data_IF_707242519274
#
_entry.id   IF_707242519274
#
_cell.length_a   1.000
_cell.length_b   1.000
_cell.length_c   1.000
_cell.angle_alpha   90.00
_cell.angle_beta   90.00
_cell.angle_gamma   90.00
#
_symmetry.space_group_name_H-M   'P 1'
#
loop_
_entity.id
_entity.type
_entity.pdbx_description
1 polymer ?
#
# COMPACT_ATOMS: atom_id res chain seq x y z
N UNK A 1 8.41 6.28 8.86
CA UNK A 1 9.28 6.87 9.10
C UNK A 1 10.10 7.20 8.65
N UNK A 2 10.29 6.42 7.17
CA UNK A 2 11.35 6.73 5.70
C UNK A 2 10.83 8.21 5.31
N UNK A 3 9.57 8.25 4.90
CA UNK A 3 9.38 8.91 4.24
C UNK A 3 9.18 10.80 5.13
N UNK A 4 9.12 10.73 6.85
CA UNK A 4 8.96 11.75 6.98
C UNK A 4 10.81 12.42 7.51
N UNK A 5 11.49 11.06 7.88
CA UNK A 5 13.12 11.16 7.47
C UNK A 5 13.41 12.39 6.73
N UNK A 6 13.25 11.77 5.98
CA UNK A 6 13.36 12.16 4.48
C UNK A 6 13.12 13.46 4.22
N UNK A 7 11.28 13.56 4.42
CA UNK A 7 10.76 15.32 4.02
C UNK A 7 11.72 16.41 5.41
N UNK A 8 11.79 15.83 6.36
CA UNK A 8 12.67 16.87 7.58
C UNK A 8 14.32 17.24 7.33
N UNK A 9 14.46 15.88 6.99
CA UNK A 9 16.39 16.42 6.57
C UNK A 9 16.38 17.14 5.56
N UNK A 10 15.86 16.82 4.20
CA UNK A 10 15.44 17.80 3.15
C UNK A 10 15.77 19.51 3.38
N UNK A 11 14.51 19.95 4.40
CA UNK A 11 14.74 21.15 4.95
C UNK A 11 15.28 21.84 5.99
N UNK A 12 15.94 20.80 6.93
CA UNK A 12 16.87 20.79 8.19
C UNK A 12 17.85 21.81 8.19
N UNK A 13 18.26 23.01 8.52
CA UNK A 13 18.52 23.95 8.48
C UNK A 13 20.80 23.33 8.70
N UNK A 14 20.83 22.40 8.97
CA UNK A 14 22.32 21.94 9.97
C UNK A 14 22.54 20.92 9.93
N UNK A 15 23.62 20.48 9.60
CA UNK A 15 24.28 18.53 8.78
C UNK A 15 23.87 18.11 10.21
N UNK A 16 23.31 18.25 11.12
CA UNK A 16 23.23 17.68 12.59
C UNK A 16 21.92 17.35 12.55
N UNK A 17 21.23 18.31 12.31
CA UNK A 17 19.79 18.06 12.46
C UNK A 17 19.17 17.07 10.81
N UNK A 18 20.11 17.17 9.43
CA UNK A 18 19.71 16.54 8.68
C UNK A 18 20.12 14.97 9.14
N UNK A 19 21.39 14.56 10.12
CA UNK A 19 21.66 13.60 10.25
C UNK A 19 20.83 12.87 11.13
N UNK A 20 20.14 13.78 12.27
CA UNK A 20 19.00 13.09 13.34
C UNK A 20 18.04 12.56 12.49
N UNK A 21 17.15 13.26 11.06
CA UNK A 21 16.14 13.16 10.78
C UNK A 21 16.41 12.27 9.59
N UNK A 22 17.83 11.71 9.25
CA UNK A 22 17.83 10.88 8.52
C UNK A 22 18.25 9.45 8.58
N UNK A 23 18.46 9.34 10.35
CA UNK A 23 18.90 8.32 11.05
C UNK A 23 17.54 7.17 11.30
N UNK A 24 16.30 7.76 11.28
CA UNK A 24 15.26 6.65 11.61
C UNK A 24 14.70 6.20 9.74
N UNK A 25 15.11 7.40 8.83
CA UNK A 25 14.88 6.81 7.37
C UNK A 25 15.91 5.67 6.69
N UNK A 26 17.37 5.40 7.39
CA UNK A 26 18.25 4.57 6.98
C UNK A 26 17.88 3.22 7.74
N UNK A 27 17.66 3.29 8.89
CA UNK A 27 17.24 2.39 9.79
C UNK A 27 16.14 1.78 9.46
N UNK A 28 14.73 2.32 9.40
CA UNK A 28 13.87 1.69 8.84
C UNK A 28 14.10 1.31 7.02
N UNK A 29 14.21 1.47 6.55
CA UNK A 29 15.19 0.92 4.95
C UNK A 29 16.00 -0.03 5.40
N UNK A 30 17.15 -0.06 6.03
CA UNK A 30 17.65 -1.10 6.46
C UNK A 30 16.57 -2.55 6.90
N UNK A 31 15.70 -1.95 7.77
CA UNK A 31 14.62 -3.28 8.12
C UNK A 31 13.80 -3.45 7.69
N UNK A 32 13.67 -2.94 6.71
CA UNK A 32 12.67 -3.43 5.75
C UNK A 32 13.49 -4.27 4.43
N UNK A 33 14.71 -3.85 3.95
CA UNK A 33 15.25 -4.23 2.77
C UNK A 33 16.35 -5.53 3.70
N UNK A 34 16.73 -5.72 4.72
CA UNK A 34 17.27 -6.64 5.50
C UNK A 34 16.58 -7.48 6.29
N UNK A 35 16.11 -7.12 7.24
CA UNK A 35 14.95 -7.98 8.33
C UNK A 35 13.31 -8.00 7.91
N UNK A 36 13.01 -7.35 6.82
CA UNK A 36 11.15 -8.02 6.67
C UNK A 36 11.40 -8.92 5.56
N UNK A 37 10.89 -9.99 5.77
CA UNK A 37 10.71 -10.98 4.95
C UNK A 37 9.48 -10.73 3.47
N UNK A 38 8.50 -9.73 3.90
CA UNK A 38 8.07 -9.27 2.55
C UNK A 38 8.16 -8.80 1.71
N UNK A 39 8.19 -9.45 0.34
CA UNK A 39 8.43 -8.95 -0.76
C UNK A 39 7.14 -7.71 -1.14
N UNK A 40 6.48 -7.24 -0.61
CA UNK A 40 5.37 -6.26 -0.79
C UNK A 40 5.94 -4.92 0.36
N UNK A 41 6.49 -5.36 1.34
CA UNK A 41 7.27 -3.94 1.98
C UNK A 41 8.51 -3.54 0.88
N UNK A 42 9.18 -4.25 -0.33
CA UNK A 42 9.80 -3.41 -1.50
C UNK A 42 8.95 -2.80 -1.96
N UNK A 43 8.85 -3.59 -2.56
CA UNK A 43 7.44 -2.69 -4.08
C UNK A 43 7.37 -1.67 -2.96
N UNK A 44 6.46 -1.26 -2.10
CA UNK A 44 5.29 -0.60 -1.75
C UNK A 44 6.62 0.63 -1.07
N UNK A 45 7.52 0.69 -0.52
CA UNK A 45 8.77 1.55 0.29
C UNK A 45 9.12 2.32 -1.03
N UNK A 46 9.47 1.35 -2.21
CA UNK A 46 10.33 2.11 -3.55
C UNK A 46 9.50 2.96 -3.96
N UNK A 47 7.90 2.21 -4.13
CA UNK A 47 6.95 3.41 -5.49
C UNK A 47 6.51 4.56 -3.92
N UNK A 48 6.65 4.31 -2.73
CA UNK A 48 6.30 5.47 -1.29
C UNK A 48 7.50 6.56 -1.72
N UNK A 49 8.77 6.12 -1.77
CA UNK A 49 10.18 6.75 -1.87
C UNK A 49 9.97 7.85 -3.46
N UNK A 50 10.19 7.03 -4.20
CA UNK A 50 9.63 7.62 -5.86
C UNK A 50 8.45 8.48 -5.63
N UNK A 51 7.81 8.22 -5.50
CA UNK A 51 6.58 9.32 -5.56
C UNK A 51 6.58 10.65 -4.86
N UNK A 52 7.31 10.19 -3.51
CA UNK A 52 7.83 11.32 -2.62
C UNK A 52 8.52 12.58 -3.74
N UNK A 53 9.62 11.77 -3.68
CA UNK A 53 10.48 12.77 -4.94
C UNK A 53 9.90 13.06 -6.22
N UNK A 54 9.53 12.40 -7.20
CA UNK A 54 8.26 12.88 -7.91
C UNK A 54 7.36 14.30 -7.85
N UNK A 55 7.21 14.64 -6.67
CA UNK A 55 6.05 15.92 -6.13
C UNK A 55 7.13 16.79 -5.57
N UNK A 56 8.23 16.02 -4.80
CA UNK A 56 8.97 17.62 -4.35
C UNK A 56 9.89 17.86 -5.24
N UNK A 57 10.35 17.50 -6.26
CA UNK A 57 11.07 18.18 -6.92
C UNK A 57 10.52 18.46 -8.05
N UNK A 58 10.27 20.48 -8.02
CA UNK A 58 10.08 20.60 -9.19
C UNK A 58 10.42 20.45 -10.84
N UNK A 59 11.12 20.28 -10.05
CA UNK A 59 12.75 20.33 -11.37
C UNK A 59 12.27 19.27 -12.62
N UNK A 60 12.86 19.62 -14.07
CA UNK A 60 12.72 18.46 -14.64
C UNK A 60 13.79 16.50 -14.47
N UNK A 61 15.11 17.41 -13.64
CA UNK A 61 15.00 15.90 -12.79
C UNK A 61 14.58 14.96 -11.85
N UNK A 62 13.14 15.78 -11.42
CA UNK A 62 12.16 14.65 -10.79
C UNK A 62 12.16 13.39 -11.43
N UNK A 63 12.32 12.77 -12.16
CA UNK A 63 12.66 11.36 -12.99
C UNK A 63 13.54 10.67 -12.99
N UNK A 64 14.82 11.58 -12.01
CA UNK A 64 15.95 10.67 -11.62
C UNK A 64 16.23 9.95 -10.25
N UNK A 65 14.97 10.36 -9.51
CA UNK A 65 14.72 9.56 -8.38
C UNK A 65 13.67 8.04 -8.48
N UNK A 66 13.18 7.85 -9.43
CA UNK A 66 12.48 6.65 -9.87
C UNK A 66 13.45 5.79 -10.82
N UNK A 67 14.27 6.43 -11.96
CA UNK A 67 15.06 5.74 -12.39
C UNK A 67 16.37 4.86 -11.68
N UNK A 68 16.28 5.88 -10.75
CA UNK A 68 17.56 5.54 -9.64
C UNK A 68 17.48 4.77 -8.76
N UNK A 69 16.02 4.43 -7.97
CA UNK A 69 14.87 3.86 -7.45
C UNK A 69 15.62 2.11 -8.66
N UNK A 70 14.72 2.21 -9.76
CA UNK A 70 14.23 1.58 -10.22
C UNK A 70 16.00 0.53 -11.05
N UNK A 71 16.97 1.77 -11.26
CA UNK A 71 18.14 1.09 -11.01
C UNK A 71 18.93 -0.21 -10.34
N UNK A 72 18.74 0.66 -8.91
CA UNK A 72 19.15 0.61 -7.91
C UNK A 72 18.25 -1.26 -7.29
N UNK A 73 16.93 -1.29 -7.61
CA UNK A 73 16.58 -1.93 -7.29
C UNK A 73 16.48 -3.47 -8.04
N UNK A 74 16.50 -2.97 -9.45
CA UNK A 74 17.15 -3.80 -10.32
C UNK A 74 18.65 -4.48 -10.04
N UNK A 75 19.53 -3.56 -9.82
CA UNK A 75 20.81 -4.19 -9.71
C UNK A 75 21.07 -4.94 -8.32
N UNK A 76 20.16 -4.63 -7.51
CA UNK A 76 20.44 -5.65 -5.94
C UNK A 76 19.06 -6.91 -6.25
N UNK A 77 18.03 -7.32 -7.42
CA UNK A 77 17.82 -8.06 -8.20
C UNK A 77 19.00 -9.42 -8.77
N UNK A 78 19.91 -8.65 -9.49
CA UNK A 78 20.94 -9.40 -10.02
C UNK A 78 22.19 -9.92 -9.09
N UNK A 79 22.57 -8.73 -8.07
CA UNK A 79 23.54 -8.98 -7.19
C UNK A 79 23.26 -9.86 -5.33
N UNK A 80 22.01 -10.11 -5.58
CA UNK A 80 21.70 -10.40 -4.27
C UNK A 80 21.10 -11.62 -4.71
N UNK A 81 21.81 -13.00 -4.50
CA UNK A 81 21.02 -14.07 -4.56
C UNK A 81 19.60 -14.47 -3.54
N UNK A 82 19.45 -13.73 -2.67
CA UNK A 82 18.39 -14.07 -1.90
C UNK A 82 17.35 -13.41 -2.38
N UNK A 83 17.56 -11.78 -2.81
CA UNK A 83 16.24 -11.37 -3.21
C UNK A 83 15.81 -11.90 -4.72
N UNK A 84 17.27 -12.26 -5.42
CA UNK A 84 16.96 -13.14 -7.01
C UNK A 84 16.12 -14.28 -6.88
N UNK A 85 16.14 -15.40 -5.84
CA UNK A 85 15.67 -16.73 -5.80
C UNK A 85 14.00 -16.26 -5.11
N UNK A 86 14.01 -15.19 -4.38
CA UNK A 86 12.33 -14.87 -4.04
C UNK A 86 11.91 -14.76 -5.09
N UNK A 87 12.12 -13.45 -6.02
CA UNK A 87 11.66 -12.54 -6.97
C UNK A 87 11.36 -14.73 -7.96
N UNK A 88 12.25 -14.93 -8.37
CA UNK A 88 11.59 -16.04 -8.95
C UNK A 88 10.91 -17.22 -8.70
N UNK A 89 11.07 -17.37 -7.24
CA UNK A 89 10.39 -17.93 -6.73
C UNK A 89 8.26 -17.25 -6.65
N UNK A 90 8.63 -16.63 -6.35
CA UNK A 90 7.06 -15.64 -6.39
C UNK A 90 6.76 -15.93 -8.37
N UNK A 91 7.17 -15.81 -9.23
CA UNK A 91 7.13 -15.75 -10.45
C UNK A 91 6.50 -17.49 -10.58
N UNK A 92 7.27 -18.50 -10.08
CA UNK A 92 6.70 -19.80 -10.20
C UNK A 92 5.12 -20.06 -9.49
N UNK A 93 5.14 -19.67 -8.19
CA UNK A 93 4.18 -19.71 -7.68
C UNK A 93 2.98 -19.21 -7.99
N UNK A 94 3.01 -17.99 -8.91
CA UNK A 94 2.26 -17.32 -9.66
C UNK A 94 2.09 -18.40 -11.05
N UNK A 95 2.56 -18.99 -11.50
CA UNK A 95 2.17 -19.97 -12.75
C UNK A 95 1.79 -21.12 -12.33
N UNK A 96 2.11 -21.58 -11.62
CA UNK A 96 1.59 -22.88 -10.58
C UNK A 96 0.56 -22.88 -10.19
N UNK A 97 -0.01 -21.76 -9.03
CA UNK A 97 -1.40 -21.59 -8.60
C UNK A 97 -2.31 -21.28 -10.44
N UNK A 98 -2.00 -20.54 -11.61
CA UNK A 98 -3.06 -20.67 -12.40
C UNK A 98 -2.92 -21.47 -13.20
N UNK A 99 -1.87 -22.00 -13.37
CA UNK A 99 -1.96 -23.97 -13.90
C UNK A 99 -3.02 -24.54 -12.88
N UNK A 100 -2.97 -24.41 -12.14
CA UNK A 100 -4.09 -25.92 -10.76
C UNK A 100 -5.25 -25.13 -11.04
N UNK A 101 -5.69 -23.90 -11.01
CA UNK A 101 -7.00 -23.29 -11.01
C UNK A 101 -7.43 -23.77 -12.52
N UNK A 102 -6.85 -23.40 -13.42
CA UNK A 102 -7.00 -23.52 -14.65
C UNK A 102 -7.39 -25.51 -15.15
N UNK A 103 -6.73 -26.09 -14.24
CA UNK A 103 -7.10 -27.56 -14.70
C UNK A 103 -8.14 -27.77 -13.55
N UNK A 104 -8.74 -27.01 -12.41
CA UNK A 104 -9.39 -27.80 -11.09
C UNK A 104 -8.61 -27.99 -10.18
N UNK A 105 -7.25 -28.05 -10.54
CA UNK A 105 -6.90 -29.13 -8.84
C UNK A 105 -6.41 -27.87 -8.26
N UNK A 106 -6.35 -28.38 -6.44
CA UNK A 106 -6.49 -27.65 -5.21
C UNK A 106 -5.49 -26.95 -5.44
N UNK A 107 -5.32 -25.13 -5.74
CA UNK A 107 -4.03 -24.44 -5.79
C UNK A 107 -3.00 -24.81 -4.14
N UNK A 108 -2.00 -24.83 -4.22
CA UNK A 108 -1.00 -25.14 -3.36
C UNK A 108 -0.99 -23.02 -2.46
N UNK A 109 -0.66 -23.40 -1.05
CA UNK A 109 -0.84 -22.32 -0.15
C UNK A 109 0.57 -21.44 0.09
N UNK A 110 0.97 -21.58 -1.19
CA UNK A 110 1.77 -20.58 -1.68
C UNK A 110 1.61 -19.09 -1.34
N UNK A 111 2.41 -17.98 -1.20
CA UNK A 111 2.08 -16.98 -0.45
C UNK A 111 1.07 -16.26 -1.83
N UNK A 112 1.65 -15.77 -2.82
CA UNK A 112 1.27 -15.78 -4.47
C UNK A 112 0.04 -16.43 -4.58
N UNK A 113 -0.11 -18.01 -4.86
CA UNK A 113 -0.80 -18.57 -5.18
C UNK A 113 -2.26 -18.50 -4.32
N UNK A 114 -1.74 -18.62 -3.37
CA UNK A 114 -3.24 -18.42 -2.56
C UNK A 114 -3.33 -16.75 -2.42
N UNK A 115 -3.09 -15.52 -3.12
CA UNK A 115 -3.80 -14.47 -3.15
C UNK A 115 -4.10 -14.76 -4.59
N UNK A 116 -3.94 -15.36 -5.39
CA UNK A 116 -4.68 -15.59 -6.80
C UNK A 116 -5.74 -16.16 -6.81
N UNK A 117 -5.61 -17.18 -5.97
CA UNK A 117 -6.90 -18.51 -5.85
C UNK A 117 -8.08 -17.51 -5.08
N UNK A 118 -7.53 -16.76 -3.68
CA UNK A 118 -8.64 -15.86 -2.79
C UNK A 118 -8.63 -14.68 -4.21
N UNK A 119 -8.15 -14.33 -4.92
CA UNK A 119 -8.97 -12.79 -5.17
C UNK A 119 -9.61 -13.22 -6.50
N UNK A 120 -9.44 -14.67 -7.51
CA UNK A 120 -10.52 -15.40 -8.22
C UNK A 120 -11.53 -15.83 -7.62
N UNK A 121 -11.67 -16.29 -6.75
CA UNK A 121 -12.97 -16.99 -5.79
C UNK A 121 -13.73 -15.80 -5.47
N UNK A 122 -12.89 -14.20 -4.64
CA UNK A 122 -13.87 -13.55 -4.55
C UNK A 122 -14.58 -12.63 -5.89
N UNK A 123 -13.93 -12.81 -6.59
CA UNK A 123 -14.06 -12.14 -7.75
C UNK A 123 -15.77 -12.59 -8.64
N UNK A 124 -15.68 -13.81 -7.98
CA UNK A 124 -16.58 -15.13 -8.43
C UNK A 124 -17.87 -14.24 -7.50
N UNK A 125 -17.88 -14.68 -5.93
CA UNK A 125 -18.76 -13.75 -4.99
C UNK A 125 -19.32 -12.71 -5.87
N UNK A 126 -18.30 -11.81 -6.25
CA UNK A 126 -18.94 -10.14 -6.77
C UNK A 126 -19.65 -10.25 -7.67
N UNK A 127 -19.50 -11.04 -8.78
CA UNK A 127 -19.99 -11.03 -9.80
C UNK A 127 -21.52 -11.53 -9.40
N UNK A 128 -22.10 -11.91 -8.68
CA UNK A 128 -22.93 -12.68 -8.24
C UNK A 128 -24.22 -11.32 -7.20
N UNK A 129 -23.39 -10.40 -6.95
CA UNK A 129 -23.69 -9.32 -6.46
C UNK A 129 -23.32 -8.13 -6.55
N UNK A 130 -22.83 -7.58 -7.86
CA UNK A 130 -21.90 -6.80 -7.50
C UNK A 130 -22.80 -5.22 -7.42
N UNK A 131 -23.64 -4.76 -6.93
CA UNK A 131 -23.95 -3.45 -6.69
C UNK A 131 -24.13 -3.24 -5.21
N UNK A 132 -24.52 -4.30 -4.57
CA UNK A 132 -24.98 -3.84 -2.96
C UNK A 132 -23.76 -4.90 -2.29
N UNK A 133 -23.39 -5.87 -2.57
CA UNK A 133 -22.49 -6.85 -2.14
C UNK A 133 -23.17 -7.58 -1.36
N UNK A 134 -22.78 -8.56 -0.24
CA UNK A 134 -23.33 -9.52 0.66
C UNK A 134 -23.59 -9.31 1.67
N UNK A 135 -23.41 -8.24 2.52
CA UNK A 135 -23.37 -7.05 3.77
C UNK A 135 -21.79 -7.25 4.49
N UNK A 136 -21.85 -6.69 5.50
CA UNK A 136 -20.81 -6.24 5.93
C UNK A 136 -20.75 -7.46 6.82
N UNK A 137 -18.76 -8.40 7.36
CA UNK A 137 -18.75 -9.52 7.64
C UNK A 137 -19.06 -10.70 6.91
N UNK A 138 -19.47 -10.56 6.09
CA UNK A 138 -20.29 -11.51 4.91
C UNK A 138 -19.15 -12.75 4.63
N UNK A 139 -17.95 -11.91 4.45
CA UNK A 139 -16.71 -12.79 3.35
C UNK A 139 -16.87 -13.88 3.80
N UNK A 140 -16.42 -13.83 4.85
CA UNK A 140 -16.10 -15.69 6.04
C UNK A 140 -17.16 -16.62 5.34
N UNK A 141 -18.19 -16.25 5.89
CA UNK A 141 -19.63 -17.52 5.27
C UNK A 141 -19.34 -17.85 3.47
N UNK A 142 -19.57 -16.23 3.07
CA UNK A 142 -19.65 -16.33 1.21
C UNK A 142 -18.46 -17.51 1.04
N UNK A 143 -17.26 -17.08 1.66
CA UNK A 143 -16.21 -17.76 0.74
C UNK A 143 -16.05 -18.91 1.35
N UNK A 144 -16.40 -19.93 2.35
CA UNK A 144 -16.89 -21.37 2.73
C UNK A 144 -17.54 -21.65 2.29
N UNK A 145 -18.76 -21.14 1.90
CA UNK A 145 -19.68 -21.77 0.91
C UNK A 145 -19.46 -21.81 -1.13
N UNK A 146 -18.55 -20.61 -1.39
CA UNK A 146 -17.80 -20.89 -2.73
C UNK A 146 -16.80 -22.26 -2.93
N UNK A 147 -15.75 -22.02 -1.79
CA UNK A 147 -14.26 -22.50 -2.20
C UNK A 147 -14.79 -24.14 -2.07
N UNK A 148 -14.13 -24.55 -3.01
CA UNK A 148 -14.15 -26.33 -3.36
C UNK A 148 -13.61 -27.38 -2.29
N UNK A 149 -12.89 -26.73 -1.49
CA UNK A 149 -12.08 -27.47 -0.92
C UNK A 149 -11.91 -27.05 0.60
N UNK A 150 -12.02 -27.68 1.62
CA UNK A 150 -12.57 -27.07 3.16
C UNK A 150 -11.42 -27.00 3.91
N UNK A 151 -10.14 -26.90 3.19
CA UNK A 151 -8.38 -27.10 3.61
C UNK A 151 -9.03 -25.30 3.66
N UNK A 152 -9.30 -24.53 2.84
CA UNK A 152 -9.57 -22.97 2.30
C UNK A 152 -10.41 -22.21 3.37
N UNK A 153 -11.23 -22.82 4.43
CA UNK A 153 -11.89 -22.33 5.04
C UNK A 153 -11.20 -21.99 6.64
N UNK A 154 -10.06 -22.58 6.28
CA UNK A 154 -9.33 -22.01 7.65
C UNK A 154 -9.34 -20.65 7.66
N UNK A 155 -9.42 -20.06 9.06
CA UNK A 155 -8.74 -18.58 9.16
C UNK A 155 -7.95 -17.73 8.71
N UNK A 156 -7.28 -18.52 8.46
CA UNK A 156 -5.73 -18.06 7.67
C UNK A 156 -6.04 -17.33 6.50
N UNK A 157 -7.16 -18.04 5.51
CA UNK A 157 -7.60 -17.97 4.16
C UNK A 157 -8.79 -17.09 4.39
N UNK A 158 -9.76 -17.53 5.10
CA UNK A 158 -11.24 -17.37 4.72
C UNK A 158 -12.05 -15.93 5.14
N UNK A 159 -10.70 -15.28 6.38
CA UNK A 159 -10.78 -13.87 6.63
C UNK A 159 -10.94 -12.53 6.24
N UNK A 160 -9.78 -12.68 5.01
CA UNK A 160 -9.77 -11.53 3.80
C UNK A 160 -9.23 -11.96 2.66
N UNK A 161 -9.54 -11.53 1.87
CA UNK A 161 -8.76 -11.63 0.38
C UNK A 161 -7.62 -11.25 -0.16
N UNK A 162 -7.21 -10.63 0.94
CA UNK A 162 -5.17 -9.83 1.12
C UNK A 162 -5.57 -9.03 0.06
N UNK A 163 -7.02 -7.94 -0.29
CA UNK A 163 -7.09 -7.19 -1.61
C UNK A 163 -8.24 -6.43 -0.59
N UNK A 164 -8.12 -5.07 -0.06
CA UNK A 164 -9.07 -4.35 0.64
C UNK A 164 -10.13 -3.76 -0.52
N UNK A 165 -9.78 -3.92 -1.78
CA UNK A 165 -10.69 -2.90 -3.07
C UNK A 165 -11.73 -4.58 -3.03
N UNK A 166 -11.09 -5.54 -3.28
CA UNK A 166 -12.06 -6.81 -3.29
C UNK A 166 -12.84 -7.12 -1.90
N UNK A 167 -12.48 -6.73 -0.96
CA UNK A 167 -12.89 -7.07 0.71
C UNK A 167 -14.40 -5.97 0.74
N UNK A 168 -13.56 -4.54 0.08
CA UNK A 168 -15.04 -3.58 0.15
C UNK A 168 -15.61 -3.98 -0.96
N UNK A 169 -15.53 -4.61 -2.20
CA UNK A 169 -16.50 -5.04 -3.02
C UNK A 169 -17.62 -6.03 -2.83
N UNK A 170 -16.94 -6.79 -2.16
CA UNK A 170 -17.39 -8.52 -1.60
C UNK A 170 -18.61 -7.98 -0.62
N UNK A 171 -18.50 -6.78 -0.01
CA UNK A 171 -19.23 -6.76 1.37
C UNK A 171 -19.93 -5.65 0.90
N UNK A 172 -20.00 -4.64 0.82
CA UNK A 172 -20.59 -3.40 0.30
C UNK A 172 -21.27 -3.01 -1.25
N UNK A 173 -20.46 -4.07 -2.00
CA UNK A 173 -20.56 -3.87 -3.07
C UNK A 173 -20.06 -2.74 -3.86
N UNK A 174 -20.49 -1.85 -4.86
CA UNK A 174 -20.11 -0.94 -5.61
C UNK A 174 -20.04 0.53 -5.05
N UNK A 175 -20.88 0.94 -4.09
CA UNK A 175 -21.05 1.56 -2.89
C UNK A 175 -19.11 1.57 -2.21
N UNK A 176 -19.35 0.14 -1.38
CA UNK A 176 -18.20 0.28 -0.72
C UNK A 176 -16.65 0.82 -1.54
N UNK A 177 -16.83 0.44 -2.91
CA UNK A 177 -15.35 0.61 -3.79
C UNK A 177 -15.46 2.03 -3.35
N UNK A 178 -16.92 2.74 -3.93
CA UNK A 178 -16.65 4.39 -4.38
C UNK A 178 -16.11 5.25 -3.01
N UNK A 179 -16.60 4.80 -1.90
CA UNK A 179 -16.15 5.09 -0.37
C UNK A 179 -14.65 5.18 -0.23
N UNK A 180 -14.31 3.74 -0.30
CA UNK A 180 -12.99 3.67 -0.16
C UNK A 180 -12.27 4.69 -1.41
N UNK A 181 -12.15 4.49 -2.02
CA UNK A 181 -11.90 5.28 -3.48
C UNK A 181 -11.75 7.11 -3.14
N UNK A 182 -13.42 7.36 -2.39
CA UNK A 182 -13.43 8.93 -1.97
C UNK A 182 -12.41 8.64 -0.61
N UNK A 183 -12.05 7.91 0.30
CA UNK A 183 -11.11 7.98 1.62
C UNK A 183 -9.56 8.30 1.16
N UNK A 184 -9.62 7.59 -0.18
CA UNK A 184 -7.88 7.66 -0.49
C UNK A 184 -8.06 8.95 -1.81
N UNK A 185 -9.04 9.36 -1.88
CA UNK A 185 -8.26 10.50 -3.19
C UNK A 185 -8.80 12.02 -2.67
N UNK A 186 -9.74 12.12 -1.65
CA UNK A 186 -10.07 13.10 -1.29
C UNK A 186 -8.89 14.20 -0.08
N UNK A 187 -8.69 12.72 0.45
CA UNK A 187 -7.30 13.37 1.49
C UNK A 187 -5.79 13.97 0.45
N UNK A 188 -5.51 12.76 -0.95
CA UNK A 188 -4.55 12.91 -1.74
C UNK A 188 -4.75 14.77 -2.32
N UNK A 189 -5.99 14.83 -2.53
CA UNK A 189 -6.70 16.01 -3.41
C UNK A 189 -6.19 17.11 -2.47
N UNK A 190 -6.43 17.35 -1.10
CA UNK A 190 -6.24 18.46 -0.76
C UNK A 190 -4.94 18.53 0.02
N UNK A 191 -3.93 17.39 0.33
CA UNK A 191 -2.52 17.00 0.75
C UNK A 191 -1.55 18.32 -0.70
N UNK A 192 -2.03 17.83 -2.15
CA UNK A 192 -1.55 19.03 -2.81
C UNK A 192 -1.93 20.34 -3.20
N UNK A 193 -2.61 20.63 -2.08
CA UNK A 193 -3.39 22.23 -1.83
C UNK A 193 -2.14 22.54 -0.89
N UNK A 194 -1.46 21.76 -0.07
CA UNK A 194 -0.17 22.38 0.74
C UNK A 194 0.85 21.81 0.68
N UNK A 195 1.75 22.74 -0.62
CA UNK A 195 3.25 22.75 -1.26
C UNK A 195 4.03 22.38 -0.03
N UNK A 196 3.58 22.63 1.01
CA UNK A 196 5.05 21.67 1.95
C UNK A 196 5.26 20.59 2.25
N UNK A 197 4.02 20.05 2.76
CA UNK A 197 3.95 18.89 2.87
C UNK A 197 2.91 17.81 1.75
N UNK A 198 2.75 18.24 0.81
CA UNK A 198 2.22 17.38 -0.20
C UNK A 198 2.85 16.43 -0.70
N UNK A 199 4.35 16.30 -0.74
CA UNK A 199 5.09 15.47 -0.99
C UNK A 199 4.96 14.46 0.08
N UNK A 200 5.34 14.46 0.86
CA UNK A 200 4.92 13.41 2.28
C UNK A 200 3.50 12.78 2.36
N UNK A 201 2.40 13.90 2.36
CA UNK A 201 1.41 13.46 2.33
C UNK A 201 0.68 12.60 1.39
N UNK A 202 0.83 12.77 -0.14
CA UNK A 202 0.31 12.29 -1.29
C UNK A 202 1.17 11.06 -1.35
N UNK A 203 2.45 10.87 -0.74
CA UNK A 203 3.40 9.42 -0.70
C UNK A 203 2.82 8.65 0.57
N UNK A 204 2.13 8.98 1.12
CA UNK A 204 1.91 8.44 2.24
C UNK A 204 0.65 7.86 1.86
N UNK A 205 -0.52 8.98 1.32
CA UNK A 205 -1.72 8.00 0.72
C UNK A 205 -1.30 7.05 -0.22
N UNK A 206 -0.46 7.62 -0.84
CA UNK A 206 -0.01 6.73 -2.18
C UNK A 206 0.52 5.25 -1.60
N UNK A 207 1.03 5.18 -0.50
CA UNK A 207 1.30 3.79 -0.17
C UNK A 207 0.67 3.22 0.39
N UNK A 208 -0.68 3.66 1.36
CA UNK A 208 -1.87 3.16 1.60
C UNK A 208 -2.71 2.55 0.35
N UNK A 209 -2.87 3.35 -0.70
CA UNK A 209 -3.55 2.81 -2.11
C UNK A 209 -3.15 1.82 -2.68
N UNK A 210 -1.63 1.62 -2.57
CA UNK A 210 -0.90 0.60 -3.20
C UNK A 210 -1.35 -0.52 -2.51
N UNK A 211 -1.10 -0.41 -0.58
CA UNK A 211 -0.95 -1.11 0.19
C UNK A 211 -2.67 -1.71 0.09
N UNK A 212 -3.69 -1.36 0.19
CA UNK A 212 -5.35 -2.00 -0.32
C UNK A 212 -5.07 -2.90 -1.19
N UNK A 213 -4.27 -2.66 -2.51
CA UNK A 213 -4.06 -3.98 -3.59
C UNK A 213 -3.50 -5.36 -3.45
N UNK A 214 -2.30 -4.93 -2.48
CA UNK A 214 -1.79 -6.42 -1.71
C UNK A 214 -1.69 -6.49 -0.25
N UNK A 215 -2.72 -6.15 0.57
CA UNK A 215 -2.90 -6.49 1.70
C UNK A 215 -4.62 -6.02 2.12
N UNK A 216 -4.82 -5.99 3.45
CA UNK A 216 -6.46 -5.62 4.09
C UNK A 216 -5.96 -4.35 4.70
N UNK A 217 -5.05 -3.39 4.67
CA UNK A 217 -5.04 -2.42 5.89
C UNK A 217 -6.18 -1.68 6.71
N UNK A 218 -7.37 -1.76 6.59
CA UNK A 218 -8.16 -1.73 7.24
C UNK A 218 -8.86 -2.84 7.51
N UNK A 219 -8.62 -4.43 7.53
CA UNK A 219 -8.42 -5.46 8.25
C UNK A 219 -7.58 -5.71 9.41
N UNK A 220 -6.26 -5.67 9.48
CA UNK A 220 -5.02 -5.72 10.18
C UNK A 220 -5.44 -4.44 11.43
N UNK A 221 -5.53 -5.08 12.33
CA UNK A 221 -5.89 -4.11 13.87
C UNK A 221 -5.10 -3.20 13.88
N UNK A 222 -3.61 -3.58 13.81
CA UNK A 222 -2.26 -2.78 13.99
C UNK A 222 -2.75 -1.61 12.50
N UNK A 223 -2.65 -1.91 11.23
CA UNK A 223 -2.65 -0.68 10.38
C UNK A 223 -3.33 0.06 10.45
N UNK A 224 -5.00 -0.62 10.49
CA UNK A 224 -6.36 0.35 10.58
C UNK A 224 -5.83 1.33 11.25
N UNK A 225 -5.53 1.31 13.11
CA UNK A 225 -5.56 2.15 13.71
C UNK A 225 -4.59 3.34 13.27
N UNK A 226 -3.18 2.36 12.50
CA UNK A 226 -2.29 3.61 12.01
C UNK A 226 -2.94 4.55 10.54
N UNK A 227 -3.84 4.15 10.37
CA UNK A 227 -3.78 4.44 8.85
C UNK A 227 -5.00 5.98 9.12
N UNK A 228 -5.95 5.32 10.37
CA UNK A 228 -7.09 6.11 10.73
C UNK A 228 -6.82 6.97 11.19
N UNK A 229 -6.04 6.94 12.04
CA UNK A 229 -5.20 7.95 13.11
C UNK A 229 -3.78 9.07 11.87
N UNK A 230 -3.12 8.33 11.03
CA UNK A 230 -2.17 9.56 9.96
C UNK A 230 -3.27 10.23 8.93
N UNK A 231 -4.17 9.69 8.38
CA UNK A 231 -4.78 10.10 7.92
C UNK A 231 -5.52 11.36 8.10
N UNK A 232 -6.16 11.80 9.07
CA UNK A 232 -6.64 13.01 9.60
C UNK A 232 -5.54 14.19 10.05
N UNK A 233 -4.42 13.43 10.67
CA UNK A 233 -3.12 14.50 10.92
C UNK A 233 -2.40 14.34 9.35
N UNK A 234 -2.38 13.89 8.54
CA UNK A 234 -2.06 14.51 7.35
C UNK A 234 -2.98 15.40 6.74
N UNK A 235 -4.33 15.25 6.78
CA UNK A 235 -5.25 16.19 6.33
C UNK A 235 -5.19 17.33 7.39
N UNK A 236 -5.29 17.21 8.79
CA UNK A 236 -4.99 18.86 9.48
C UNK A 236 -3.77 19.45 9.05
N UNK A 237 -2.67 19.43 9.13
CA UNK A 237 -1.78 19.61 8.78
C UNK A 237 -1.80 20.42 7.21
N UNK A 238 -2.18 19.57 6.01
CA UNK A 238 -2.38 20.28 4.83
C UNK A 238 -3.65 21.70 5.08
N UNK A 239 -4.58 21.69 5.83
CA UNK A 239 -5.19 23.09 6.55
C UNK A 239 -4.97 23.68 6.84
N UNK A 240 -3.94 23.58 8.10
CA UNK A 240 -3.31 24.52 8.86
C UNK A 240 -2.05 25.12 7.91
N UNK A 241 -1.25 24.74 7.09
CA UNK A 241 -0.47 24.70 6.00
C UNK A 241 -0.77 25.82 5.16
N UNK A 242 -2.50 25.52 4.73
CA UNK A 242 -2.69 26.69 3.84
C UNK A 242 -3.34 28.16 4.06
N UNK A 243 -3.90 28.60 5.68
CA UNK A 243 -4.46 29.32 6.64
C UNK A 243 -3.29 30.13 6.95
N UNK A 244 -1.83 29.96 6.84
CA UNK A 244 -0.54 30.00 7.57
C UNK A 244 -0.17 31.05 6.25
N UNK A 245 -0.92 31.03 5.34
CA UNK A 245 -0.18 31.18 3.46
C UNK A 245 -1.37 31.74 3.30
N UNK A 246 -2.29 32.02 3.50
CA UNK A 246 -3.33 33.58 3.54
C UNK A 246 -3.03 34.56 3.93
N UNK A 247 -2.53 36.02 2.78
CA UNK A 247 -2.24 37.15 3.50
C UNK A 247 -3.45 37.75 4.03
N UNK A 248 -3.66 38.17 5.12
CA UNK A 248 -4.56 39.64 5.85
C UNK A 248 -5.50 38.87 6.96
N UNK A 249 -5.25 37.84 7.91
CA UNK A 249 -6.21 37.68 8.88
C UNK A 249 -5.52 37.88 10.09
N UNK A 250 -4.36 38.58 10.69
CA UNK A 250 -3.67 38.79 11.79
C UNK A 250 -3.51 40.43 11.58
N UNK A 251 -4.57 41.41 11.21
CA UNK A 251 -4.51 42.93 11.52
C UNK A 251 -5.93 43.59 11.69
N UNK A 252 -6.32 42.95 12.73
CA UNK A 252 -7.39 43.75 13.76
C UNK A 252 -7.68 43.84 15.28
#
# INVERSE_FOLDING_TARGET
YILIGIHFAIDAPSWTKKTFWLAPAVFGTIAIFFFSPGRTGYLLTTFAVSLFFLIKIKSRYKWLAPIFLTAFAFTTYKTNETIHARVNTGFQEARTAIAQISNSVEPDFSSIGARIYMWERTWELIKQRPFFGWGLGSYKVKWCEQVNYSSWCDPAFSEHPHNQYLMAWVELGLPGVILLLLFITIPARKAMQAPEYAALMVSFIGFFALDCFFNGPLWVKMEYHFFLLMIPVVYSLAIHAKADTAPGLHQS
#
